data_IF_538050733581
#
_entry.id   IF_538050733581
#
_cell.length_a   1.000
_cell.length_b   1.000
_cell.length_c   1.000
_cell.angle_alpha   90.00
_cell.angle_beta   90.00
_cell.angle_gamma   90.00
#
_symmetry.space_group_name_H-M   'P 1'
#
loop_
_entity.id
_entity.type
_entity.pdbx_description
1 polymer ?
#
# COMPACT_ATOMS: atom_id res chain seq x y z
N UNK A 1 -14.25 -13.69 26.55
CA UNK A 1 -12.28 -13.85 26.84
C UNK A 1 -11.96 -14.25 26.46
N UNK A 2 -11.14 -13.91 25.32
CA UNK A 2 -10.06 -14.94 24.42
C UNK A 2 -9.31 -14.13 23.10
N UNK A 3 -8.97 -13.26 23.51
CA UNK A 3 -7.83 -12.22 22.75
C UNK A 3 -6.88 -12.67 22.91
N UNK A 4 -5.91 -12.71 22.11
CA UNK A 4 -4.59 -12.67 21.90
C UNK A 4 -4.43 -10.86 22.28
N UNK A 5 -3.53 -11.13 23.11
CA UNK A 5 -2.54 -9.93 24.02
C UNK A 5 -1.88 -9.01 23.36
N UNK A 6 -1.58 -9.44 21.84
CA UNK A 6 -0.81 -8.22 21.37
C UNK A 6 -1.00 -7.43 19.65
N UNK A 7 -1.71 -6.63 20.11
CA UNK A 7 -1.80 -5.45 19.39
C UNK A 7 -2.93 -4.11 19.96
N UNK A 8 -2.64 -3.36 20.99
CA UNK A 8 -3.41 -2.26 20.95
C UNK A 8 -3.72 -1.39 20.03
N UNK A 9 -4.68 -0.90 19.52
CA UNK A 9 -4.78 -0.42 18.53
C UNK A 9 -4.49 1.64 18.51
N UNK A 10 -4.16 1.40 19.37
CA UNK A 10 -3.16 2.59 19.85
C UNK A 10 -1.78 2.43 19.43
N UNK A 11 -1.15 1.90 20.05
CA UNK A 11 -0.03 1.38 19.33
C UNK A 11 0.40 1.20 17.99
N UNK A 12 -0.94 0.20 16.95
CA UNK A 12 -0.84 0.68 15.62
C UNK A 12 -0.62 1.63 15.31
N UNK A 13 -1.75 2.56 15.50
CA UNK A 13 -1.54 4.04 15.07
C UNK A 13 -0.51 4.55 15.55
N UNK A 14 0.70 5.01 16.46
CA UNK A 14 1.44 5.00 16.93
C UNK A 14 2.35 4.62 15.86
N UNK A 15 2.92 3.54 16.03
CA UNK A 15 3.75 2.64 14.91
C UNK A 15 3.37 3.55 13.35
N UNK A 16 1.99 3.80 12.76
CA UNK A 16 1.69 4.11 11.54
C UNK A 16 2.27 5.52 11.89
N UNK A 17 1.94 6.49 12.49
CA UNK A 17 2.44 7.67 12.62
C UNK A 17 3.96 8.12 12.75
N UNK A 18 4.45 7.31 13.56
CA UNK A 18 5.98 7.15 14.01
C UNK A 18 6.67 6.96 12.12
N UNK A 19 6.02 5.94 11.45
CA UNK A 19 6.65 5.66 10.27
C UNK A 19 5.96 6.69 9.07
N UNK A 20 5.18 7.52 9.67
CA UNK A 20 4.81 8.64 8.52
C UNK A 20 5.81 10.32 8.90
N UNK A 21 6.28 10.15 10.02
CA UNK A 21 7.03 10.87 10.30
C UNK A 21 8.49 10.88 9.97
N UNK A 22 8.79 9.32 9.75
CA UNK A 22 10.36 9.02 9.45
C UNK A 22 10.16 9.55 7.76
N UNK A 23 9.07 9.18 6.53
CA UNK A 23 8.56 9.58 5.60
C UNK A 23 8.81 10.87 5.22
N UNK A 24 8.68 11.63 6.53
CA UNK A 24 8.52 12.87 6.35
C UNK A 24 9.97 14.36 6.86
N UNK A 25 10.56 13.52 7.57
CA UNK A 25 11.49 14.20 8.11
C UNK A 25 13.15 13.73 7.13
N UNK A 26 12.42 12.43 6.45
CA UNK A 26 13.55 12.28 5.79
C UNK A 26 15.43 12.47 5.67
N UNK A 27 16.03 11.50 5.97
CA UNK A 27 17.31 11.69 6.34
C UNK A 27 17.68 10.16 6.30
N UNK A 28 19.84 9.89 5.52
CA UNK A 28 19.88 9.15 5.70
C UNK A 28 19.89 8.34 7.05
N UNK A 29 19.38 9.20 8.33
CA UNK A 29 20.07 8.30 9.68
C UNK A 29 18.32 7.95 10.29
N UNK A 30 16.88 8.64 9.50
CA UNK A 30 16.15 8.58 9.74
C UNK A 30 15.85 9.14 11.12
N UNK A 31 14.54 9.01 11.93
CA UNK A 31 14.15 9.91 13.12
C UNK A 31 15.06 9.12 14.31
N UNK A 32 15.63 9.85 15.24
CA UNK A 32 16.61 9.24 16.17
C UNK A 32 15.54 8.58 17.43
N UNK A 33 16.32 8.18 18.68
CA UNK A 33 15.28 7.28 19.67
C UNK A 33 14.56 8.30 20.37
N UNK A 34 15.00 9.66 20.77
CA UNK A 34 14.52 10.84 21.64
C UNK A 34 13.48 11.09 20.56
N UNK A 35 13.50 11.37 19.13
CA UNK A 35 12.71 11.72 18.39
C UNK A 35 11.21 11.00 18.22
N UNK A 36 11.48 9.66 18.29
CA UNK A 36 10.68 8.47 18.50
C UNK A 36 9.80 8.47 19.44
N UNK A 37 10.79 8.94 20.93
CA UNK A 37 9.78 8.71 22.34
C UNK A 37 8.80 10.07 22.16
N UNK A 38 9.14 10.89 21.69
CA UNK A 38 8.80 12.72 21.72
C UNK A 38 7.32 11.94 20.34
N UNK A 39 7.44 11.49 19.42
CA UNK A 39 6.70 11.19 18.37
C UNK A 39 5.01 10.47 19.67
N UNK A 40 5.92 8.94 20.40
CA UNK A 40 4.52 8.05 20.95
C UNK A 40 3.87 8.90 22.08
N UNK A 41 4.85 9.99 22.95
CA UNK A 41 4.10 10.46 24.04
C UNK A 41 3.13 11.64 23.06
N UNK A 42 3.40 12.59 22.12
CA UNK A 42 2.53 13.31 21.44
C UNK A 42 1.38 12.67 21.04
N UNK A 43 1.56 11.47 20.36
CA UNK A 43 0.54 10.69 19.99
C UNK A 43 -0.92 10.05 20.83
N UNK A 44 -0.14 9.78 22.02
CA UNK A 44 -0.93 9.40 22.97
C UNK A 44 -1.74 10.61 23.54
N UNK A 45 -1.14 11.61 23.74
CA UNK A 45 -1.79 13.04 24.35
C UNK A 45 -3.03 13.03 23.29
N UNK A 46 -2.74 13.14 21.84
CA UNK A 46 -3.57 13.93 20.78
C UNK A 46 -5.10 12.81 20.87
N UNK A 47 -4.61 11.82 21.01
CA UNK A 47 -5.55 10.54 20.90
C UNK A 47 -6.69 10.65 22.56
N UNK A 48 -6.05 11.23 23.41
CA UNK A 48 -6.47 11.13 24.72
C UNK A 48 -8.07 11.41 24.19
N UNK A 49 -7.96 12.49 23.77
CA UNK A 49 -10.42 13.03 23.77
C UNK A 49 -10.81 11.79 23.21
N UNK A 50 -10.13 11.73 21.93
CA UNK A 50 -11.21 10.86 21.47
C UNK A 50 -11.32 9.50 22.14
N UNK A 51 -10.37 9.21 22.80
CA UNK A 51 -10.20 7.69 23.14
C UNK A 51 -11.51 7.76 24.50
N UNK A 52 -11.61 8.93 25.35
CA UNK A 52 -12.85 9.42 26.31
C UNK A 52 -13.72 9.77 25.71
N UNK A 53 -14.00 9.96 24.17
CA UNK A 53 -15.10 10.08 23.57
C UNK A 53 -15.05 9.44 21.98
N UNK A 54 -15.23 8.59 21.72
CA UNK A 54 -15.00 8.46 20.12
C UNK A 54 -16.20 8.39 19.49
N UNK A 55 -16.02 10.03 19.10
CA UNK A 55 -17.49 10.25 17.99
C UNK A 55 -15.98 10.69 16.77
N UNK A 56 -16.77 11.06 15.65
CA UNK A 56 -15.87 11.46 14.27
C UNK A 56 -15.26 12.50 14.39
N UNK A 57 -16.05 13.96 14.75
CA UNK A 57 -15.51 15.13 15.26
C UNK A 57 -14.30 15.07 15.86
N UNK A 58 -14.22 14.33 16.93
CA UNK A 58 -13.03 14.10 18.02
C UNK A 58 -11.92 13.50 17.53
N UNK A 59 -11.70 12.96 16.26
CA UNK A 59 -11.13 12.34 15.38
C UNK A 59 -9.59 13.45 15.35
N UNK A 60 -8.71 13.40 15.90
CA UNK A 60 -7.51 14.09 15.28
C UNK A 60 -6.90 14.12 14.40
N UNK A 61 -6.57 15.59 13.68
CA UNK A 61 -5.78 15.56 12.50
C UNK A 61 -4.24 16.22 12.80
N UNK A 62 -3.39 15.67 11.76
CA UNK A 62 -2.10 15.97 12.00
C UNK A 62 -1.80 17.34 12.61
N UNK A 63 -2.43 18.74 12.45
CA UNK A 63 -2.32 19.42 13.00
C UNK A 63 -2.21 19.48 14.68
N UNK A 64 -3.56 18.75 15.39
CA UNK A 64 -3.52 18.67 16.94
C UNK A 64 -1.73 18.21 17.04
N UNK A 65 -1.46 17.14 16.75
CA UNK A 65 0.03 16.50 16.58
C UNK A 65 1.12 17.80 16.69
N UNK A 66 1.14 18.33 15.63
CA UNK A 66 2.04 19.53 15.60
C UNK A 66 1.95 20.53 16.09
N UNK A 67 0.62 20.78 16.79
CA UNK A 67 0.29 21.71 17.90
C UNK A 67 0.59 21.27 19.41
N UNK A 68 1.10 20.03 19.39
CA UNK A 68 1.72 19.54 20.56
C UNK A 68 3.14 19.28 20.49
N UNK A 69 3.38 18.89 19.91
CA UNK A 69 4.86 19.23 19.32
C UNK A 69 5.63 20.56 19.38
N UNK A 70 5.15 21.60 19.33
CA UNK A 70 5.19 22.99 19.07
C UNK A 70 5.43 23.44 20.73
N UNK A 71 4.27 22.44 21.58
CA UNK A 71 4.30 22.25 22.96
C UNK A 71 5.25 22.42 23.94
N UNK A 72 5.81 21.17 23.55
CA UNK A 72 7.47 20.36 23.81
C UNK A 72 8.25 21.49 24.31
N UNK A 73 9.22 21.30 25.39
CA UNK A 73 10.34 21.86 25.16
C UNK A 73 11.53 21.54 24.69
N UNK A 74 11.66 20.33 24.33
CA UNK A 74 12.28 19.59 23.59
C UNK A 74 13.07 20.28 22.18
N UNK A 75 14.39 20.90 22.02
CA UNK A 75 14.73 21.08 20.62
C UNK A 75 14.39 20.06 19.23
N UNK A 76 14.54 18.94 19.97
CA UNK A 76 13.92 17.85 18.99
C UNK A 76 12.78 17.40 18.53
N UNK A 77 11.50 18.20 19.69
CA UNK A 77 10.50 18.30 19.26
C UNK A 77 10.28 19.38 18.22
N UNK A 78 10.72 20.61 18.40
CA UNK A 78 11.09 21.53 17.74
C UNK A 78 11.05 21.21 15.93
N UNK A 79 12.24 20.84 16.00
CA UNK A 79 12.77 20.16 14.58
C UNK A 79 11.44 19.24 14.16
N UNK A 80 11.15 18.05 14.53
CA UNK A 80 10.25 17.53 14.09
C UNK A 80 8.62 18.76 13.84
N UNK A 81 7.91 19.26 14.47
CA UNK A 81 7.33 20.10 14.45
C UNK A 81 7.18 21.25 13.09
N UNK A 82 8.69 21.14 12.98
CA UNK A 82 9.24 21.84 11.63
C UNK A 82 9.40 21.61 10.24
N UNK A 83 9.74 20.15 10.79
CA UNK A 83 9.77 19.47 9.46
C UNK A 83 8.17 18.90 9.02
N UNK A 84 6.93 18.96 10.12
CA UNK A 84 5.79 18.84 9.77
C UNK A 84 5.11 19.89 8.99
N UNK A 85 5.82 21.60 9.51
CA UNK A 85 4.72 22.54 8.97
C UNK A 85 4.32 22.64 7.95
N UNK A 86 5.07 21.87 6.66
CA UNK A 86 4.59 21.86 5.07
C UNK A 86 3.62 21.24 4.93
N UNK A 87 3.49 19.88 5.59
CA UNK A 87 2.07 19.58 5.62
C UNK A 87 0.90 19.61 6.42
N UNK A 88 1.22 20.81 6.81
CA UNK A 88 -0.23 21.02 8.04
C UNK A 88 -0.51 22.44 7.59
N UNK A 89 0.28 23.78 7.51
CA UNK A 89 -0.19 25.25 7.47
C UNK A 89 0.39 25.12 5.78
N UNK A 90 1.57 24.39 5.77
CA UNK A 90 2.34 24.97 4.27
C UNK A 90 1.46 24.05 2.61
N UNK A 91 2.05 24.12 1.85
CA UNK A 91 1.68 23.97 0.34
C UNK A 91 0.77 21.95 0.07
N UNK A 92 1.67 21.43 1.49
CA UNK A 92 1.42 19.83 1.01
C UNK A 92 0.29 19.40 1.61
N UNK A 93 -0.47 20.31 2.66
CA UNK A 93 -1.20 20.24 3.57
C UNK A 93 -2.65 19.35 3.30
N UNK A 94 -2.74 18.66 1.94
CA UNK A 94 -3.68 17.65 1.61
C UNK A 94 -4.11 17.03 2.73
N UNK A 95 -3.15 16.30 3.71
CA UNK A 95 -4.12 15.06 4.67
C UNK A 95 -4.00 16.10 6.04
N UNK A 96 -3.91 17.10 6.17
CA UNK A 96 -4.63 18.00 7.32
C UNK A 96 -5.82 18.05 7.98
N UNK A 97 -6.44 17.48 7.01
CA UNK A 97 -7.81 17.71 7.18
C UNK A 97 -8.79 16.62 8.01
N UNK A 98 -10.10 16.21 8.51
CA UNK A 98 -10.96 15.05 8.74
C UNK A 98 -11.22 14.37 6.98
N UNK A 99 -11.29 13.01 7.32
CA UNK A 99 -11.68 12.18 6.30
C UNK A 99 -13.20 12.16 5.82
N UNK A 100 -13.21 12.73 4.39
CA UNK A 100 -14.55 13.17 4.24
C UNK A 100 -15.02 12.54 2.79
N UNK A 101 -14.38 10.74 2.62
CA UNK A 101 -14.63 9.54 2.10
C UNK A 101 -15.31 8.82 2.38
N UNK A 102 -15.93 8.50 1.34
CA UNK A 102 -16.88 7.28 1.72
C UNK A 102 -16.36 5.80 1.87
N UNK A 103 -15.74 5.25 2.44
CA UNK A 103 -15.11 4.11 2.88
C UNK A 103 -15.71 2.85 2.78
N UNK A 104 -17.33 3.09 3.04
CA UNK A 104 -17.98 1.66 3.03
C UNK A 104 -18.59 1.06 2.05
N UNK A 105 -18.09 1.85 0.69
CA UNK A 105 -18.62 0.63 -0.61
C UNK A 105 -18.57 -0.44 -0.69
N UNK A 106 -18.99 -0.92 -1.27
CA UNK A 106 -17.98 -2.79 -1.65
C UNK A 106 -16.74 -2.86 -2.57
N UNK A 107 -16.75 -1.61 -3.63
CA UNK A 107 -15.65 -1.23 -4.16
C UNK A 107 -15.19 0.05 -3.71
N UNK A 108 -14.01 0.22 -3.55
CA UNK A 108 -13.36 1.37 -3.30
C UNK A 108 -11.78 1.82 -3.89
N UNK A 109 -12.00 2.58 -4.84
CA UNK A 109 -10.55 2.49 -5.56
C UNK A 109 -10.33 3.91 -4.94
N UNK A 110 -8.31 4.10 -4.63
CA UNK A 110 -7.81 4.83 -4.00
C UNK A 110 -7.24 5.66 -5.22
N UNK A 111 -7.43 6.85 -5.97
CA UNK A 111 -6.74 7.37 -7.41
C UNK A 111 -5.91 8.14 -6.92
N UNK A 112 -4.29 8.03 -6.62
CA UNK A 112 -2.65 8.70 -6.67
C UNK A 112 -2.04 9.23 -7.99
N UNK A 113 -3.16 9.46 -9.03
CA UNK A 113 -2.70 10.46 -10.48
C UNK A 113 -2.43 11.60 -9.91
N UNK A 114 -2.99 12.63 -9.44
CA UNK A 114 -3.03 13.89 -9.30
C UNK A 114 -2.08 14.21 -7.98
N UNK A 115 -1.51 13.11 -7.35
CA UNK A 115 -1.08 13.05 -5.99
C UNK A 115 0.35 13.87 -6.53
N UNK A 116 1.70 14.46 -6.54
CA UNK A 116 2.53 15.25 -6.60
C UNK A 116 3.76 14.28 -5.89
N UNK A 117 4.62 14.40 -6.27
CA UNK A 117 5.72 13.20 -6.17
C UNK A 117 6.14 13.03 -4.30
N UNK A 118 6.12 13.46 -3.77
CA UNK A 118 5.98 13.96 -2.62
C UNK A 118 5.02 13.28 -1.53
N UNK A 119 4.25 13.61 -1.75
CA UNK A 119 2.70 13.88 -1.38
C UNK A 119 2.06 12.12 -1.81
N UNK A 120 2.86 11.70 -3.12
CA UNK A 120 2.68 10.05 -3.53
C UNK A 120 2.52 9.01 -2.02
N UNK A 121 4.31 9.35 -1.72
CA UNK A 121 4.51 8.81 -0.35
C UNK A 121 3.89 8.02 0.01
N UNK A 122 3.21 9.77 1.22
CA UNK A 122 2.11 9.39 2.51
C UNK A 122 0.79 9.41 2.09
N UNK A 123 0.45 9.37 0.77
CA UNK A 123 -0.72 9.21 0.38
C UNK A 123 -0.90 7.63 0.38
N UNK A 124 0.25 6.54 -0.28
CA UNK A 124 0.34 5.59 0.17
C UNK A 124 0.20 4.83 0.66
N UNK A 125 1.15 5.11 1.82
CA UNK A 125 0.93 4.61 3.56
C UNK A 125 -0.31 5.17 3.99
N UNK A 126 -0.96 5.90 3.48
CA UNK A 126 -2.15 6.72 4.41
C UNK A 126 -3.66 5.15 3.73
N UNK A 127 -3.55 5.00 2.29
CA UNK A 127 -4.01 4.18 1.19
C UNK A 127 -4.08 2.76 2.57
N UNK A 128 -2.83 2.63 2.82
CA UNK A 128 -2.08 1.35 3.45
C UNK A 128 -2.69 0.75 4.62
N UNK A 129 -2.65 2.15 5.30
CA UNK A 129 -3.74 2.09 6.92
C UNK A 129 -5.11 1.86 6.76
N UNK A 130 -5.52 2.52 5.83
CA UNK A 130 -7.25 2.30 5.11
C UNK A 130 -7.55 0.86 4.73
N UNK A 131 -6.58 0.17 4.50
CA UNK A 131 -6.81 -1.08 4.12
C UNK A 131 -6.95 -2.26 4.87
N UNK A 132 -5.67 -1.28 5.82
CA UNK A 132 -5.35 -2.47 7.32
C UNK A 132 -6.69 -2.91 7.81
N UNK A 133 -7.22 -1.51 8.28
CA UNK A 133 -8.79 -1.18 9.02
C UNK A 133 -9.70 -1.79 8.24
N UNK A 134 -9.52 -1.76 7.14
CA UNK A 134 -11.04 -2.43 6.47
C UNK A 134 -10.65 -4.02 6.53
N UNK A 135 -9.30 -4.26 6.44
CA UNK A 135 -9.28 -5.93 6.43
C UNK A 135 -9.94 -6.31 7.82
N UNK A 136 -9.19 -5.78 9.05
CA UNK A 136 -9.42 -5.70 10.37
C UNK A 136 -10.80 -5.88 10.80
N UNK A 137 -11.66 -5.02 10.54
CA UNK A 137 -12.99 -4.59 10.35
C UNK A 137 -13.83 -5.49 9.69
N UNK A 138 -13.23 -6.42 8.55
CA UNK A 138 -14.22 -7.03 7.79
C UNK A 138 -13.82 -8.70 8.17
N UNK A 139 -12.45 -8.47 8.94
CA UNK A 139 -12.38 -10.16 9.87
C UNK A 139 -13.19 -10.65 10.86
N UNK A 140 -13.29 -9.48 11.54
CA UNK A 140 -14.46 -9.20 12.62
C UNK A 140 -15.69 -9.62 12.27
N UNK A 141 -16.48 -9.08 11.14
CA UNK A 141 -17.68 -9.25 10.76
C UNK A 141 -17.71 -10.62 9.43
N UNK A 142 -16.78 -11.47 9.57
CA UNK A 142 -16.43 -12.95 8.83
C UNK A 142 -16.30 -12.72 7.49
N UNK A 143 -15.85 -11.86 7.05
CA UNK A 143 -15.92 -11.28 5.24
C UNK A 143 -14.50 -11.15 4.84
N UNK A 144 -14.29 -11.83 3.57
CA UNK A 144 -13.13 -11.67 3.32
C UNK A 144 -13.13 -10.23 2.35
N UNK A 145 -11.41 -9.24 2.24
CA UNK A 145 -11.20 -8.14 1.63
C UNK A 145 -10.23 -8.92 0.47
N UNK A 146 -10.74 -8.61 -0.92
CA UNK A 146 -9.61 -8.46 -1.55
C UNK A 146 -9.15 -6.91 -1.96
N UNK A 147 -7.68 -7.02 -1.81
CA UNK A 147 -6.63 -5.76 -1.79
C UNK A 147 -5.76 -6.01 -3.10
N UNK A 148 -6.45 -5.08 -4.67
CA UNK A 148 -5.34 -4.66 -5.51
C UNK A 148 -4.81 -3.47 -5.53
N UNK A 149 -3.26 -4.16 -5.80
CA UNK A 149 -2.54 -2.80 -5.96
C UNK A 149 -1.92 -2.45 -7.31
N UNK A 150 -2.02 -1.69 -7.91
CA UNK A 150 -1.54 -1.39 -9.04
C UNK A 150 -0.11 -0.87 -8.84
N UNK A 151 0.64 -1.07 -9.98
CA UNK A 151 2.17 -0.20 -9.78
C UNK A 151 2.60 -0.80 -8.62
N UNK A 152 2.42 -1.80 -7.91
CA UNK A 152 2.69 -2.84 -6.50
C UNK A 152 4.53 -2.17 -6.79
N UNK A 153 5.30 -2.20 -7.62
CA UNK A 153 6.80 -1.62 -7.85
C UNK A 153 6.47 -0.59 -7.20
N UNK A 154 5.92 0.75 -6.76
CA UNK A 154 6.19 1.76 -6.66
C UNK A 154 6.28 1.83 -4.84
N UNK A 155 5.37 0.94 -4.03
CA UNK A 155 5.43 0.72 -2.95
C UNK A 155 7.01 -0.08 -2.67
N UNK A 156 7.53 -0.38 -3.06
CA UNK A 156 9.01 -0.83 -2.79
C UNK A 156 10.31 -0.06 -3.35
N UNK A 157 9.97 0.73 -3.86
CA UNK A 157 10.98 1.99 -4.08
C UNK A 157 11.78 2.68 -2.77
N UNK A 158 10.61 2.25 -1.12
CA UNK A 158 11.12 3.00 -0.10
C UNK A 158 11.34 2.12 0.92
N UNK A 159 12.28 1.77 1.57
CA UNK A 159 12.46 1.02 2.65
C UNK A 159 11.16 0.78 3.77
N UNK A 160 10.12 1.83 4.01
CA UNK A 160 9.28 2.01 4.92
C UNK A 160 7.97 1.65 4.03
N UNK A 161 8.01 1.78 2.83
CA UNK A 161 6.69 1.32 1.95
C UNK A 161 7.08 -0.05 1.62
N UNK A 162 7.68 -0.66 1.56
CA UNK A 162 8.35 -1.94 1.38
C UNK A 162 7.98 -2.89 2.70
N UNK A 163 8.60 -2.15 3.31
CA UNK A 163 8.56 -3.43 4.86
C UNK A 163 6.97 -3.48 5.43
N UNK A 164 5.76 -2.36 5.10
CA UNK A 164 4.82 -2.28 5.60
C UNK A 164 3.92 -2.93 4.48
N UNK A 165 4.45 -3.24 2.83
CA UNK A 165 3.93 -4.11 2.30
C UNK A 165 4.32 -5.45 2.39
N UNK A 166 5.07 -5.90 2.72
CA UNK A 166 5.22 -7.55 3.57
C UNK A 166 4.34 -7.64 4.44
N UNK A 167 4.50 -6.66 5.24
CA UNK A 167 3.52 -7.25 6.59
C UNK A 167 2.01 -7.40 6.47
N UNK A 168 1.90 -6.60 5.44
CA UNK A 168 0.35 -6.52 5.14
C UNK A 168 0.41 -8.12 4.31
N UNK A 169 1.13 -8.54 3.21
CA UNK A 169 1.17 -9.90 2.67
C UNK A 169 1.48 -10.98 3.95
N UNK A 170 2.33 -10.94 4.46
CA UNK A 170 2.11 -12.00 5.69
C UNK A 170 1.10 -11.82 6.71
N UNK A 171 0.25 -11.01 7.06
CA UNK A 171 -0.91 -10.68 7.85
C UNK A 171 -2.01 -10.90 7.10
N UNK A 172 -2.02 -10.78 6.27
CA UNK A 172 -3.62 -10.73 5.24
C UNK A 172 -4.85 -11.64 5.11
N UNK A 173 -3.17 -12.92 4.62
CA UNK A 173 -3.28 -14.17 4.53
C UNK A 173 -4.33 -15.19 5.86
N UNK A 174 -3.58 -14.72 6.78
CA UNK A 174 -4.72 -14.95 8.21
C UNK A 174 -5.93 -14.81 8.52
N UNK A 175 -5.98 -13.35 7.68
CA UNK A 175 -7.41 -12.42 8.52
C UNK A 175 -8.06 -11.96 7.07
N UNK A 176 -8.42 -13.14 6.51
CA UNK A 176 -9.22 -13.09 5.27
C UNK A 176 -8.88 -12.00 4.59
N UNK A 177 -7.63 -11.42 4.22
CA UNK A 177 -7.44 -10.44 3.22
C UNK A 177 -6.65 -10.89 2.17
N UNK A 178 -6.97 -10.99 0.96
CA UNK A 178 -6.36 -11.46 -0.69
C UNK A 178 -5.69 -10.24 -1.22
N UNK A 179 -4.67 -9.91 -0.93
CA UNK A 179 -3.53 -9.20 -1.44
C UNK A 179 -3.27 -9.44 -2.43
N UNK A 180 -3.30 -8.92 -3.85
CA UNK A 180 -2.70 -9.07 -5.24
C UNK A 180 -2.23 -7.92 -5.88
N UNK A 181 -0.91 -7.99 -5.95
CA UNK A 181 -0.22 -6.84 -6.86
C UNK A 181 0.39 -7.04 -8.26
N UNK A 182 -0.11 -5.95 -8.56
CA UNK A 182 0.17 -5.66 -10.52
C UNK A 182 1.08 -4.96 -10.79
N UNK A 183 2.45 -5.52 -11.37
CA UNK A 183 3.46 -4.96 -11.78
C UNK A 183 3.96 -5.15 -13.16
N UNK A 184 4.89 -4.15 -14.08
CA UNK A 184 5.47 -4.56 -14.65
C UNK A 184 7.17 -4.75 -15.18
N UNK A 185 7.36 -4.35 -13.63
CA UNK A 185 8.97 -4.37 -13.50
C UNK A 185 8.65 -5.03 -12.50
N UNK A 186 9.43 -6.25 -13.15
CA UNK A 186 10.42 -7.44 -11.85
C UNK A 186 11.83 -7.36 -11.88
N UNK A 187 12.52 -6.82 -12.25
CA UNK A 187 13.53 -6.08 -12.06
C UNK A 187 13.58 -5.60 -10.44
N UNK A 188 12.29 -4.85 -10.44
CA UNK A 188 12.59 -3.66 -9.40
C UNK A 188 12.21 -4.81 -8.25
N UNK A 189 10.80 -5.35 -8.25
CA UNK A 189 10.17 -6.24 -7.27
C UNK A 189 11.48 -7.61 -6.74
N UNK A 190 12.46 -8.15 -7.68
CA UNK A 190 13.60 -9.04 -7.05
C UNK A 190 14.85 -8.61 -6.56
N UNK A 191 14.84 -7.30 -6.72
CA UNK A 191 15.83 -6.31 -6.28
C UNK A 191 16.10 -6.43 -4.66
N UNK A 192 14.94 -6.42 -3.67
CA UNK A 192 15.03 -6.29 -2.42
C UNK A 192 14.88 -8.50 -2.36
N UNK A 193 15.61 -8.53 -1.48
CA UNK A 193 14.86 -10.04 -0.62
C UNK A 193 13.67 -10.41 0.28
N UNK A 194 13.36 -9.47 0.88
CA UNK A 194 11.70 -8.95 1.56
C UNK A 194 11.58 -9.14 0.45
N UNK A 195 10.96 -8.64 -0.59
CA UNK A 195 9.88 -8.24 -1.69
C UNK A 195 10.43 -9.66 -2.34
N UNK A 196 11.15 -10.50 -2.61
CA UNK A 196 11.68 -11.70 -3.07
C UNK A 196 10.56 -12.42 -2.54
N UNK A 197 10.74 -12.66 -1.33
CA UNK A 197 9.72 -13.77 -0.20
C UNK A 197 8.01 -13.54 -0.41
N UNK A 198 8.25 -12.35 -1.27
CA UNK A 198 6.59 -11.80 -1.31
C UNK A 198 6.11 -12.41 -2.34
N UNK A 199 6.39 -12.46 -3.33
CA UNK A 199 6.80 -13.11 -4.91
C UNK A 199 6.78 -14.93 -4.50
N UNK A 200 7.75 -15.33 -3.70
CA UNK A 200 7.95 -16.71 -3.79
C UNK A 200 6.54 -17.33 -2.69
N UNK A 201 6.25 -16.58 -1.62
CA UNK A 201 4.88 -16.83 -1.10
C UNK A 201 3.66 -17.35 -1.58
N UNK A 202 3.47 -16.39 -2.89
CA UNK A 202 2.10 -16.18 -3.68
C UNK A 202 1.90 -17.55 -4.09
N UNK A 203 1.06 -18.46 -3.81
CA UNK A 203 0.60 -19.58 -4.47
C UNK A 203 -0.18 -19.21 -6.11
N UNK A 204 -0.68 -17.99 -6.39
CA UNK A 204 -1.20 -17.92 -7.65
C UNK A 204 -0.77 -16.73 -8.28
N UNK A 205 0.12 -17.01 -9.48
CA UNK A 205 0.24 -15.67 -10.16
C UNK A 205 -0.01 -15.67 -11.68
N UNK A 206 -0.39 -14.75 -12.06
CA UNK A 206 -1.07 -14.28 -13.41
C UNK A 206 0.08 -13.84 -14.44
N UNK A 207 1.18 -14.56 -15.40
CA UNK A 207 2.06 -13.92 -15.81
C UNK A 207 1.42 -14.08 -17.32
N UNK A 208 1.40 -12.41 -17.96
CA UNK A 208 1.13 -12.18 -18.67
C UNK A 208 2.53 -11.92 -19.67
N UNK A 209 2.40 -11.84 -21.45
CA UNK A 209 3.82 -11.77 -21.86
C UNK A 209 4.98 -10.45 -21.45
N UNK A 210 6.15 -10.96 -21.46
CA UNK A 210 7.31 -10.22 -20.61
C UNK A 210 8.52 -9.74 -21.95
N UNK A 211 8.78 -8.58 -21.60
CA UNK A 211 10.29 -8.34 -22.09
C UNK A 211 11.23 -9.81 -22.26
N UNK A 212 12.21 -10.22 -23.07
CA UNK A 212 12.97 -11.26 -23.32
C UNK A 212 13.91 -11.81 -22.19
N UNK A 213 14.72 -10.45 -21.45
CA UNK A 213 15.30 -10.31 -20.16
C UNK A 213 14.50 -10.61 -18.74
N UNK A 214 13.20 -10.33 -18.95
CA UNK A 214 12.55 -10.36 -17.73
C UNK A 214 11.66 -11.76 -17.90
N UNK A 215 11.02 -11.90 -18.46
CA UNK A 215 10.97 -13.54 -18.97
C UNK A 215 12.18 -14.67 -18.35
N UNK A 216 13.37 -14.46 -18.50
CA UNK A 216 14.33 -15.27 -18.55
C UNK A 216 14.53 -15.13 -16.87
N UNK A 217 14.60 -14.28 -16.60
CA UNK A 217 14.55 -14.09 -14.78
C UNK A 217 13.29 -15.00 -13.86
N UNK A 218 12.07 -14.72 -14.68
CA UNK A 218 10.85 -15.54 -14.47
C UNK A 218 10.78 -16.45 -14.60
N UNK A 219 11.56 -17.35 -15.65
CA UNK A 219 11.20 -18.61 -16.07
C UNK A 219 12.02 -19.39 -15.13
N UNK A 220 13.49 -18.92 -14.60
CA UNK A 220 14.13 -19.38 -13.77
C UNK A 220 14.06 -19.11 -12.50
N UNK A 221 13.35 -18.42 -12.00
CA UNK A 221 12.54 -18.08 -10.55
C UNK A 221 11.33 -18.78 -10.37
N UNK A 222 10.31 -19.42 -11.05
CA UNK A 222 9.22 -20.16 -11.53
C UNK A 222 9.18 -21.50 -11.84
N UNK A 223 10.61 -21.89 -12.30
CA UNK A 223 11.42 -23.35 -12.62
C UNK A 223 10.05 -23.40 -13.99
N UNK A 224 9.92 -22.74 -14.58
CA UNK A 224 9.20 -22.37 -15.71
C UNK A 224 10.16 -23.55 -17.07
N UNK A 225 9.29 -24.71 -17.65
CA UNK A 225 9.95 -25.31 -18.73
C UNK A 225 9.99 -24.59 -20.18
N UNK A 226 11.38 -25.01 -21.12
CA UNK A 226 11.28 -24.17 -22.29
C UNK A 226 10.15 -24.57 -23.12
N UNK A 227 9.44 -25.43 -22.78
CA UNK A 227 8.11 -25.76 -23.43
C UNK A 227 6.67 -25.27 -22.86
N UNK A 228 6.84 -24.87 -21.88
CA UNK A 228 5.82 -23.87 -21.16
C UNK A 228 6.23 -22.34 -21.31
N UNK A 229 7.57 -21.61 -21.63
CA UNK A 229 7.75 -20.44 -22.02
C UNK A 229 7.53 -20.49 -23.20
N UNK A 230 7.70 -21.39 -24.31
CA UNK A 230 7.16 -20.91 -25.61
C UNK A 230 5.98 -20.31 -25.88
N UNK A 231 4.46 -20.76 -24.88
CA UNK A 231 3.20 -20.47 -25.07
C UNK A 231 3.51 -18.79 -24.59
N UNK A 232 3.98 -18.69 -24.19
CA UNK A 232 4.56 -16.89 -24.05
C UNK A 232 5.35 -16.16 -24.56
N UNK A 233 5.99 -16.71 -25.46
CA UNK A 233 6.92 -16.24 -26.52
C UNK A 233 6.61 -16.01 -27.85
N UNK A 234 7.17 -14.52 -28.09
CA UNK A 234 5.76 -13.58 -28.97
C UNK A 234 3.92 -14.31 -29.06
N UNK A 235 3.73 -14.07 -27.60
CA UNK A 235 2.26 -14.07 -27.35
C UNK A 235 1.18 -13.16 -27.50
N UNK A 236 0.24 -13.41 -27.77
CA UNK A 236 -0.34 -12.01 -28.29
C UNK A 236 -0.96 -11.61 -26.89
N UNK A 237 -1.88 -9.80 -26.59
CA UNK A 237 -2.31 -9.44 -25.90
C UNK A 237 -3.37 -10.69 -24.82
N UNK A 238 -3.48 -10.81 -23.55
CA UNK A 238 -3.98 -11.27 -23.22
C UNK A 238 -3.62 -12.81 -23.06
N UNK A 239 -2.77 -13.83 -23.63
CA UNK A 239 -1.91 -14.43 -23.50
C UNK A 239 -0.86 -14.45 -22.43
N UNK A 240 -0.86 -15.77 -21.86
CA UNK A 240 0.49 -16.05 -20.43
C UNK A 240 -0.08 -17.19 -19.95
N UNK A 241 1.12 -17.23 -19.10
CA UNK A 241 0.50 -18.94 -17.93
C UNK A 241 0.13 -17.91 -16.49
N UNK A 242 -0.75 -19.35 -16.23
CA UNK A 242 -1.41 -18.94 -14.80
C UNK A 242 -0.39 -20.23 -14.01
N UNK A 243 0.10 -19.67 -12.97
CA UNK A 243 0.28 -20.70 -11.96
C UNK A 243 -0.17 -20.51 -10.91
N UNK A 244 -0.44 -21.86 -10.16
CA UNK A 244 -1.73 -22.20 -9.48
C UNK A 244 -0.85 -23.43 -8.36
N UNK A 245 -0.17 -23.18 -7.28
CA UNK A 245 0.79 -23.81 -6.51
C UNK A 245 1.76 -24.36 -7.43
N UNK A 246 1.92 -25.64 -7.81
CA UNK A 246 3.33 -26.79 -8.51
C UNK A 246 2.17 -26.59 -9.82
N UNK A 247 1.13 -26.10 -10.67
CA UNK A 247 0.62 -26.19 -11.47
C UNK A 247 0.64 -24.67 -12.48
N UNK A 248 1.26 -25.07 -13.89
CA UNK A 248 1.21 -23.80 -14.53
C UNK A 248 0.42 -24.74 -15.49
N UNK A 249 -0.50 -23.13 -16.00
CA UNK A 249 -1.80 -23.39 -17.57
C UNK A 249 -1.40 -22.54 -18.11
N UNK A 250 -0.78 -22.85 -19.13
CA UNK A 250 -1.71 -21.71 -20.78
C UNK A 250 -2.58 -21.31 -20.75
N UNK A 251 -2.73 -20.13 -20.82
CA UNK A 251 -3.93 -19.75 -21.26
C UNK A 251 -4.30 -18.72 -22.67
N UNK A 252 -5.27 -18.29 -22.95
CA UNK A 252 -5.89 -17.51 -24.00
C UNK A 252 -7.07 -16.45 -22.90
N UNK A 253 -6.98 -15.58 -23.16
CA UNK A 253 -7.54 -14.52 -22.54
C UNK A 253 -8.42 -13.90 -23.52
N UNK A 254 -9.62 -13.99 -23.94
CA UNK A 254 -10.09 -13.40 -25.12
C UNK A 254 -11.04 -12.27 -24.50
N UNK A 255 -11.28 -11.41 -24.05
CA UNK A 255 -11.77 -10.27 -23.34
C UNK A 255 -13.03 -10.15 -24.23
N UNK A 256 -14.02 -10.02 -24.03
CA UNK A 256 -15.37 -9.47 -24.68
C UNK A 256 -15.05 -7.94 -25.18
N UNK A 257 -15.17 -7.46 -26.01
CA UNK A 257 -15.48 -6.09 -26.16
C UNK A 257 -16.48 -4.96 -26.67
N UNK A 258 -17.62 -5.61 -24.88
CA UNK A 258 -18.83 -5.33 -25.07
C UNK A 258 -18.37 -3.77 -24.27
N UNK A 259 -19.68 -3.51 -23.36
CA UNK A 259 -19.23 -2.37 -22.94
C UNK A 259 -18.59 -2.11 -21.49
N UNK A 260 -18.59 -3.21 -21.08
CA UNK A 260 -17.23 -3.42 -19.88
C UNK A 260 -16.03 -3.24 -20.68
N UNK A 261 -15.92 -3.55 -21.66
CA UNK A 261 -14.33 -3.49 -22.33
C UNK A 261 -14.37 -1.66 -22.41
N UNK A 262 -15.27 -0.91 -23.27
CA UNK A 262 -15.18 0.33 -23.45
C UNK A 262 -14.66 1.22 -21.99
N UNK A 263 -15.02 0.78 -20.81
CA UNK A 263 -14.69 1.45 -19.61
C UNK A 263 -13.46 0.98 -19.14
N UNK A 264 -12.54 0.02 -19.47
CA UNK A 264 -11.22 -0.58 -18.54
C UNK A 264 -10.43 -0.43 -20.20
N UNK A 265 -10.57 -0.19 -21.61
CA UNK A 265 -9.58 0.28 -22.34
C UNK A 265 -8.46 1.61 -22.50
N UNK A 266 -7.58 1.20 -22.20
CA UNK A 266 -6.87 2.72 -21.82
C UNK A 266 -6.22 2.74 -23.36
N UNK A 267 -6.51 1.94 -24.48
CA UNK A 267 -5.96 2.49 -25.99
C UNK A 267 -6.49 4.10 -26.70
N UNK A 268 -5.94 4.49 -26.34
CA UNK A 268 -6.52 5.84 -27.15
C UNK A 268 -7.18 5.84 -28.42
N UNK A 269 -6.61 5.00 -29.19
CA UNK A 269 -7.49 4.28 -30.52
C UNK A 269 -8.66 3.81 -30.56
N UNK A 270 -8.95 2.65 -29.41
CA UNK A 270 -10.14 2.20 -29.34
C UNK A 270 -11.08 3.15 -28.41
N UNK A 271 -10.96 4.36 -27.27
CA UNK A 271 -11.84 5.00 -26.29
C UNK A 271 -12.31 6.23 -27.49
N UNK A 272 -11.33 6.41 -28.88
CA UNK A 272 -11.91 7.63 -29.68
C UNK A 272 -13.27 7.32 -30.68
N UNK A 273 -14.17 6.40 -30.23
CA UNK A 273 -15.45 6.64 -30.88
C UNK A 273 -16.64 7.52 -30.19
N UNK A 274 -16.96 8.76 -30.52
CA UNK A 274 -17.89 9.51 -30.15
C UNK A 274 -17.80 10.68 -29.96
N UNK A 275 -17.13 10.77 -31.83
CA UNK A 275 -17.47 12.38 -32.29
C UNK A 275 -18.92 12.40 -33.37
#
# INVERSE_FOLDING_TARGET
LNYSEEDNPLSLKADFILSLCELIVGGKNGLEPVEKTIIDRCVRLVYQEYLANPVPEKMPILEDLYNLLRKQEEPEAQRLATSLEIYVTGSLNVFNHQTNVDINNRIVCFDIKELGKQLKKIGMLVIQDQVWNRVTMNRSAHKSTRYYVDEFHLLLKEEQTAAYSVEIWKRFRKWGGIPTGITQNIKDLLSSREIENIFENSDFIYMLNQASGDRQILAKQLNISPTQLSYVTNSNEGEGLLFYGNVIIPFVDRFPKNSLYKIMTTRLEETSEAG
#
